data_IF_277182122410
#
_entry.id   IF_277182122410
#
_cell.length_a   1.000
_cell.length_b   1.000
_cell.length_c   1.000
_cell.angle_alpha   90.00
_cell.angle_beta   90.00
_cell.angle_gamma   90.00
#
_symmetry.space_group_name_H-M   'P 1'
#
loop_
_entity.id
_entity.type
_entity.pdbx_description
1 polymer ?
#
# COMPACT_ATOMS: atom_id res chain seq x y z
N UNK A 1 17.56 10.48 -5.84
CA UNK A 1 17.31 9.40 -4.67
C UNK A 1 18.83 9.75 -3.90
N UNK A 2 18.75 9.63 -2.56
CA UNK A 2 19.98 10.11 -1.44
C UNK A 2 19.84 8.75 -0.25
N UNK A 3 20.73 8.17 -0.06
CA UNK A 3 20.26 6.94 0.83
C UNK A 3 21.74 6.99 1.45
N UNK A 4 21.23 7.33 3.16
CA UNK A 4 22.04 7.55 4.10
C UNK A 4 22.25 6.10 4.80
N UNK A 5 23.68 5.39 5.20
CA UNK A 5 23.62 4.25 6.00
C UNK A 5 23.83 4.73 7.63
N UNK A 6 22.92 3.84 8.25
CA UNK A 6 22.98 4.70 9.65
C UNK A 6 23.00 3.04 10.72
N UNK A 7 23.52 2.66 11.72
CA UNK A 7 23.66 1.70 12.60
C UNK A 7 23.63 1.66 13.90
N UNK A 8 23.35 1.46 14.87
CA UNK A 8 23.19 1.90 16.49
C UNK A 8 23.24 3.36 16.02
N UNK A 9 22.23 4.35 15.88
CA UNK A 9 21.92 5.57 15.81
C UNK A 9 23.45 6.51 15.50
N UNK A 10 24.38 5.67 14.53
CA UNK A 10 25.35 6.48 14.26
C UNK A 10 25.38 6.52 12.74
N UNK A 11 25.95 7.26 11.56
CA UNK A 11 26.27 7.09 10.27
C UNK A 11 27.49 6.33 10.00
N UNK A 12 26.77 5.61 9.48
CA UNK A 12 28.50 4.17 8.92
C UNK A 12 28.97 4.54 7.74
N UNK A 13 28.81 5.32 6.91
CA UNK A 13 29.28 6.45 5.60
C UNK A 13 29.14 7.63 5.86
N UNK A 14 30.37 8.21 5.11
CA UNK A 14 30.63 9.96 5.37
C UNK A 14 29.82 10.48 3.93
N UNK A 15 29.64 9.52 3.20
CA UNK A 15 28.91 10.16 1.89
C UNK A 15 27.60 9.16 1.71
N UNK A 16 26.66 9.69 0.91
CA UNK A 16 25.23 8.79 0.67
C UNK A 16 26.08 7.39 -0.59
N UNK A 17 24.97 6.33 -0.40
CA UNK A 17 25.23 5.21 -1.32
C UNK A 17 24.81 6.09 -2.65
N UNK A 18 25.97 5.36 -3.72
CA UNK A 18 25.66 5.72 -5.38
C UNK A 18 24.64 4.64 -5.70
N UNK A 19 23.31 4.88 -5.77
CA UNK A 19 22.27 4.31 -6.06
C UNK A 19 22.53 4.16 -7.65
N UNK A 20 22.12 2.86 -8.55
CA UNK A 20 22.10 3.13 -9.55
C UNK A 20 20.52 2.77 -10.14
N UNK A 21 19.85 2.21 -9.70
CA UNK A 21 18.50 1.76 -9.28
C UNK A 21 17.24 1.68 -8.44
N UNK A 22 16.69 1.70 -8.15
CA UNK A 22 16.27 1.46 -6.87
C UNK A 22 14.23 0.79 -7.08
N UNK A 23 13.45 0.10 -6.53
CA UNK A 23 12.24 0.08 -6.31
C UNK A 23 11.87 -0.07 -4.87
N UNK A 24 10.23 0.69 -4.87
CA UNK A 24 9.88 0.35 -3.75
C UNK A 24 8.22 0.00 -3.99
N UNK A 25 8.10 -0.55 -2.68
CA UNK A 25 6.24 -1.14 -2.78
C UNK A 25 5.93 -1.03 -1.33
N UNK A 26 4.86 -0.24 -1.34
CA UNK A 26 4.09 0.12 0.16
C UNK A 26 3.14 -0.63 -0.23
N UNK A 27 2.91 -0.85 0.78
CA UNK A 27 0.93 -1.94 1.15
C UNK A 27 0.23 -1.20 2.00
N UNK A 28 -0.99 -1.14 2.35
CA UNK A 28 -1.54 -0.43 3.44
C UNK A 28 -3.02 -1.68 3.67
N UNK A 29 -3.18 -1.85 4.58
CA UNK A 29 -4.71 -2.53 5.01
C UNK A 29 -3.98 -3.13 6.29
N UNK A 30 -5.15 -3.78 6.90
CA UNK A 30 -5.41 -4.15 8.45
C UNK A 30 -4.38 -6.04 8.58
N UNK A 31 -4.32 -6.08 7.68
CA UNK A 31 -3.22 -7.69 7.73
C UNK A 31 -1.85 -7.44 7.27
N UNK A 32 -1.46 -5.92 6.75
CA UNK A 32 -0.02 -5.90 6.68
C UNK A 32 0.47 -5.99 7.98
N UNK A 33 1.10 -6.19 7.97
CA UNK A 33 2.73 -7.00 9.47
C UNK A 33 3.97 -5.60 8.94
N UNK A 34 4.41 -5.81 7.83
CA UNK A 34 5.67 -4.99 7.12
C UNK A 34 5.02 -4.25 5.72
N UNK A 35 4.83 -2.92 6.20
CA UNK A 35 4.34 -2.24 4.73
C UNK A 35 4.68 -1.94 3.69
N UNK A 36 5.97 -1.64 4.22
CA UNK A 36 7.38 -0.85 2.81
C UNK A 36 8.27 -1.72 2.61
N UNK A 37 8.52 -1.93 1.26
CA UNK A 37 9.82 -3.26 0.73
C UNK A 37 10.48 -2.32 0.20
N UNK A 38 11.73 -2.30 0.30
CA UNK A 38 12.58 -1.44 -1.13
C UNK A 38 13.90 -2.38 -1.87
N UNK A 39 13.85 -2.18 -2.59
CA UNK A 39 15.27 -2.88 -3.33
C UNK A 39 16.15 -1.75 -4.06
N UNK A 40 17.33 -1.71 -3.76
CA UNK A 40 18.50 -1.19 -4.24
C UNK A 40 19.29 -1.79 -4.91
N UNK A 41 19.79 -1.35 -6.05
CA UNK A 41 21.39 -1.47 -6.58
C UNK A 41 22.16 -0.43 -6.58
N UNK A 42 23.51 -0.89 -6.02
CA UNK A 42 24.44 0.06 -5.55
C UNK A 42 25.90 -0.28 -6.34
N UNK A 43 26.33 0.84 -6.54
CA UNK A 43 27.25 0.73 -7.08
C UNK A 43 28.30 0.53 -6.29
N UNK A 44 29.38 -0.48 -6.52
CA UNK A 44 30.84 -0.87 -5.63
C UNK A 44 31.96 -0.93 -6.52
N UNK A 45 32.04 0.22 -6.83
CA UNK A 45 33.84 -0.13 -7.44
C UNK A 45 34.63 -0.22 -7.20
N UNK A 46 34.82 -0.42 -5.78
CA UNK A 46 35.60 -0.63 -5.11
C UNK A 46 36.00 -2.24 -4.05
N UNK A 47 34.65 -2.53 -4.35
CA UNK A 47 34.18 -4.06 -3.81
C UNK A 47 34.02 -3.89 -2.08
N UNK A 48 33.78 -2.77 -1.64
CA UNK A 48 33.70 -3.04 -0.16
C UNK A 48 31.85 -2.87 0.59
N UNK A 49 31.16 -2.72 -0.32
CA UNK A 49 29.94 -2.56 0.10
C UNK A 49 29.54 -3.80 0.49
N UNK A 50 29.96 -5.34 -0.44
CA UNK A 50 29.69 -6.68 -0.35
C UNK A 50 29.64 -7.13 0.66
N UNK A 51 28.80 -6.97 1.33
CA UNK A 51 28.99 -8.05 3.30
C UNK A 51 29.59 -9.39 3.10
N UNK A 52 30.45 -9.56 4.19
CA UNK A 52 31.16 -10.92 4.18
C UNK A 52 30.96 -11.07 5.81
N UNK A 53 30.95 -10.31 6.84
CA UNK A 53 30.31 -10.30 7.61
C UNK A 53 29.02 -9.58 7.84
N UNK A 54 27.91 -9.86 9.18
CA UNK A 54 26.90 -9.52 9.75
C UNK A 54 26.69 -8.30 9.68
N UNK A 55 27.95 -7.50 10.25
CA UNK A 55 28.14 -6.09 11.17
C UNK A 55 28.84 -5.15 9.92
N UNK A 56 28.90 -5.77 9.06
CA UNK A 56 30.22 -5.06 7.70
C UNK A 56 28.86 -4.11 7.33
N UNK A 57 29.52 -2.96 6.43
CA UNK A 57 29.00 -1.64 6.32
C UNK A 57 27.13 -1.55 5.41
N UNK A 58 27.54 -2.50 4.75
CA UNK A 58 25.65 -3.13 4.59
C UNK A 58 24.95 -4.58 4.53
N UNK A 59 26.11 -4.73 6.08
CA UNK A 59 25.50 -6.35 6.91
C UNK A 59 23.98 -6.13 7.71
N UNK A 60 23.15 -7.26 7.21
CA UNK A 60 21.74 -7.52 7.94
C UNK A 60 21.62 -7.25 8.85
N UNK A 61 23.08 -6.82 9.80
CA UNK A 61 22.71 -7.15 11.80
C UNK A 61 22.33 -5.82 11.96
N UNK A 62 21.11 -5.72 11.80
CA UNK A 62 20.65 -4.44 12.36
C UNK A 62 21.25 -2.72 11.23
N UNK A 63 21.60 -2.60 10.63
CA UNK A 63 21.92 -1.64 9.42
C UNK A 63 20.87 -1.23 9.16
N UNK A 64 20.66 0.16 8.82
CA UNK A 64 18.99 1.05 8.63
C UNK A 64 19.58 1.92 7.59
N UNK A 65 18.68 2.38 6.33
CA UNK A 65 18.94 3.32 5.46
C UNK A 65 17.82 4.21 6.00
N UNK A 66 18.23 5.35 5.58
CA UNK A 66 17.41 6.50 5.66
C UNK A 66 17.63 6.78 4.32
N UNK A 67 16.16 6.96 3.45
CA UNK A 67 15.74 7.21 2.14
C UNK A 67 15.36 8.29 2.20
N UNK A 68 15.68 9.59 1.19
CA UNK A 68 15.37 11.17 1.51
C UNK A 68 15.67 11.06 -0.73
N UNK A 69 14.29 11.66 -0.76
CA UNK A 69 14.08 11.86 -1.95
C UNK A 69 14.00 13.38 -2.18
N UNK A 70 14.94 13.74 -3.56
CA UNK A 70 15.22 14.94 -3.83
C UNK A 70 14.15 15.45 -5.33
N UNK A 71 13.57 16.45 -5.35
CA UNK A 71 12.75 16.57 -6.43
C UNK A 71 13.22 18.14 -6.97
N UNK A 72 13.83 17.72 -8.09
CA UNK A 72 14.28 19.18 -8.50
C UNK A 72 14.15 20.78 -8.47
N UNK A 73 14.73 21.42 -7.41
CA UNK A 73 14.63 22.58 -7.29
C UNK A 73 13.25 22.75 -6.16
N UNK A 74 12.59 21.71 -6.12
CA UNK A 74 11.77 21.76 -4.72
C UNK A 74 12.11 21.61 -3.43
N UNK A 75 13.06 21.13 -2.81
CA UNK A 75 13.66 20.55 -1.87
C UNK A 75 13.63 19.14 -1.60
N UNK A 76 14.09 18.32 -0.48
CA UNK A 76 14.52 17.09 -0.07
C UNK A 76 12.96 16.67 0.84
N UNK A 77 12.59 15.49 0.44
CA UNK A 77 11.47 15.04 1.14
C UNK A 77 12.09 13.25 1.74
N UNK A 78 11.99 13.18 3.13
CA UNK A 78 12.40 12.07 4.12
C UNK A 78 11.32 10.96 3.32
N UNK A 79 11.97 10.03 2.56
CA UNK A 79 10.70 8.88 2.07
C UNK A 79 10.52 7.93 3.18
N UNK A 80 11.42 7.78 3.59
CA UNK A 80 11.20 6.35 5.27
C UNK A 80 12.77 6.17 5.35
N UNK A 81 12.78 5.44 6.65
CA UNK A 81 13.99 4.52 7.01
C UNK A 81 13.37 2.93 6.90
N UNK A 82 14.74 2.58 6.34
CA UNK A 82 14.19 0.58 6.25
C UNK A 82 15.52 0.55 6.80
N UNK A 83 14.96 -1.05 7.31
CA UNK A 83 15.87 -1.99 7.86
C UNK A 83 16.71 -2.84 6.65
N UNK A 84 17.89 -2.98 6.54
CA UNK A 84 18.72 -4.04 5.52
C UNK A 84 18.16 -5.25 6.01
N UNK A 85 17.57 -6.25 5.08
CA UNK A 85 17.09 -7.65 5.51
C UNK A 85 18.06 -8.76 4.53
N UNK A 86 18.28 -8.06 3.18
CA UNK A 86 19.51 -8.93 2.19
C UNK A 86 20.91 -8.30 1.83
N UNK A 87 21.36 -8.98 1.20
CA UNK A 87 22.58 -8.26 0.58
C UNK A 87 23.42 -8.94 -0.07
N UNK A 88 23.00 -9.02 -1.55
CA UNK A 88 23.23 -10.06 -3.06
C UNK A 88 24.85 -9.16 -3.36
N UNK A 89 26.02 -9.31 -3.28
CA UNK A 89 26.77 -8.35 -4.01
C UNK A 89 27.30 -9.66 -5.24
N UNK A 90 26.94 -9.04 -6.19
CA UNK A 90 27.69 -9.24 -7.56
C UNK A 90 28.65 -9.25 -8.12
N UNK A 91 30.08 -9.57 -8.13
CA UNK A 91 31.22 -9.24 -7.64
C UNK A 91 32.11 -10.02 -9.53
N UNK A 92 32.45 -8.92 -9.92
CA UNK A 92 33.52 -9.34 -11.06
C UNK A 92 35.16 -8.97 -10.68
N UNK A 93 35.65 -10.15 -10.63
CA UNK A 93 36.98 -10.00 -10.43
C UNK A 93 38.15 -9.99 -11.70
N UNK A 94 38.42 -8.70 -12.08
CA UNK A 94 39.31 -8.66 -13.05
C UNK A 94 40.56 -8.87 -12.52
N UNK A 95 42.06 -9.48 -13.36
CA UNK A 95 43.48 -9.71 -12.68
C UNK A 95 43.91 -8.73 -13.79
N UNK A 96 45.17 -8.04 -13.12
CA UNK A 96 46.08 -7.59 -14.39
C UNK A 96 47.78 -7.93 -13.89
N UNK A 97 48.42 -8.31 -14.86
CA UNK A 97 49.85 -7.79 -14.20
C UNK A 97 50.57 -6.52 -14.46
N UNK A 98 51.12 -6.27 -13.54
CA UNK A 98 51.53 -5.04 -13.23
C UNK A 98 53.09 -5.18 -12.82
N UNK A 99 53.90 -4.09 -13.52
CA UNK A 99 55.30 -3.92 -13.44
C UNK A 99 55.61 -3.66 -11.75
N UNK A 100 56.20 -4.04 -11.05
CA UNK A 100 56.17 -3.72 -9.43
C UNK A 100 57.57 -3.26 -9.41
N UNK A 101 58.54 -2.14 -8.78
CA UNK A 101 59.66 -1.79 -9.64
C UNK A 101 60.09 -2.31 -7.86
N UNK A 102 61.22 -3.93 -7.81
CA UNK A 102 61.53 -4.25 -6.10
C UNK A 102 62.64 -3.45 -5.73
N UNK A 103 63.27 -3.92 -5.15
CA UNK A 103 64.90 -3.01 -4.78
C UNK A 103 65.66 -3.00 -5.19
N UNK A 104 66.50 -2.25 -5.93
CA UNK A 104 68.00 -1.48 -6.46
C UNK A 104 68.77 -2.90 -6.42
N UNK A 105 69.21 -3.66 -7.76
CA UNK A 105 70.19 -4.98 -7.64
C UNK A 105 71.42 -3.99 -7.10
N UNK A 106 72.31 -4.95 -6.92
CA UNK A 106 73.85 -4.65 -6.75
C UNK A 106 74.22 -3.84 -7.61
N UNK A 107 73.94 -4.01 -8.92
CA UNK A 107 74.34 -3.09 -10.17
C UNK A 107 73.79 -1.90 -10.54
N UNK A 108 73.07 -1.35 -9.47
CA UNK A 108 72.11 -0.09 -9.34
C UNK A 108 70.69 -0.34 -10.62
N UNK A 109 70.70 -1.59 -11.15
CA UNK A 109 69.06 -1.57 -12.02
C UNK A 109 68.32 -2.10 -10.93
N UNK A 110 66.74 -2.02 -11.40
CA UNK A 110 65.45 -2.17 -10.74
C UNK A 110 64.73 -3.26 -11.73
N UNK A 111 65.17 -4.79 -11.06
CA UNK A 111 64.32 -5.57 -12.39
C UNK A 111 62.83 -5.36 -11.97
N UNK A 112 61.97 -5.35 -13.49
CA UNK A 112 60.64 -5.52 -12.82
C UNK A 112 60.10 -6.86 -12.30
N UNK A 113 59.52 -7.02 -11.41
CA UNK A 113 58.53 -8.05 -10.55
C UNK A 113 57.22 -7.90 -11.43
N UNK A 114 56.91 -9.24 -11.82
CA UNK A 114 55.90 -9.19 -12.13
C UNK A 114 54.75 -9.93 -11.56
N UNK A 115 53.63 -8.61 -10.87
CA UNK A 115 53.00 -9.03 -9.90
C UNK A 115 51.30 -9.17 -10.35
N UNK A 116 50.92 -10.54 -9.97
CA UNK A 116 49.43 -10.02 -10.23
C UNK A 116 48.85 -9.25 -9.67
N UNK A 117 47.84 -8.48 -9.82
CA UNK A 117 47.02 -7.36 -8.95
C UNK A 117 45.48 -7.45 -9.52
N UNK A 118 44.67 -8.00 -8.80
CA UNK A 118 42.97 -8.15 -8.78
C UNK A 118 42.21 -6.81 -8.11
N UNK A 119 41.42 -6.65 -8.78
CA UNK A 119 40.76 -5.40 -8.74
C UNK A 119 39.20 -6.55 -8.51
N UNK A 120 38.01 -5.94 -7.70
CA UNK A 120 36.94 -6.22 -7.64
C UNK A 120 36.20 -4.95 -7.84
N UNK A 121 35.70 -5.31 -9.02
CA UNK A 121 34.18 -4.42 -9.20
C UNK A 121 32.90 -5.08 -8.84
N UNK A 122 32.00 -4.30 -8.38
CA UNK A 122 30.95 -5.24 -7.86
C UNK A 122 29.41 -4.03 -7.84
N UNK A 123 28.58 -4.60 -8.18
CA UNK A 123 27.04 -3.76 -8.50
C UNK A 123 26.07 -4.74 -7.27
N UNK A 124 25.83 -3.82 -6.16
CA UNK A 124 25.46 -4.53 -4.77
C UNK A 124 23.96 -4.63 -4.93
N UNK A 125 23.16 -6.03 -5.15
CA UNK A 125 21.64 -5.80 -4.26
C UNK A 125 21.69 -6.07 -3.29
N UNK A 126 20.47 -4.57 -2.58
CA UNK A 126 20.12 -4.47 -0.90
C UNK A 126 18.15 -4.68 -0.87
N UNK A 127 18.26 -5.59 -0.40
CA UNK A 127 16.98 -5.36 -0.14
C UNK A 127 16.84 -5.45 1.28
N UNK A 128 15.47 -4.53 1.34
CA UNK A 128 15.30 -3.84 3.04
C UNK A 128 13.92 -3.33 3.44
N UNK A 129 13.54 -3.46 4.09
CA UNK A 129 11.80 -3.41 4.61
C UNK A 129 12.17 -2.46 6.08
N UNK A 130 10.59 -1.70 5.92
CA UNK A 130 10.30 -0.90 7.11
C UNK A 130 11.05 -1.47 8.52
N UNK A 131 10.65 -0.04 9.43
CA UNK A 131 11.04 -0.88 11.04
C UNK A 131 10.26 -1.50 11.61
N UNK A 132 8.80 -2.21 11.48
CA UNK A 132 7.80 -2.49 11.96
C UNK A 132 8.46 -4.16 11.66
N UNK A 133 9.51 -4.28 11.03
CA UNK A 133 9.76 -5.46 10.86
C UNK A 133 10.87 -6.18 12.47
N UNK A 134 11.48 -4.80 13.29
CA UNK A 134 11.70 -5.07 14.42
C UNK A 134 10.84 -5.09 15.42
N UNK A 135 9.90 -5.21 15.24
CA UNK A 135 8.56 -5.40 16.31
C UNK A 135 7.70 -6.89 15.96
N UNK A 136 7.88 -6.97 15.02
CA UNK A 136 7.68 -8.72 14.14
C UNK A 136 8.60 -9.17 15.05
N UNK A 137 9.82 -9.27 15.08
CA UNK A 137 10.87 -9.95 15.14
C UNK A 137 11.23 -10.48 17.19
N UNK A 138 10.67 -9.10 17.48
CA UNK A 138 10.43 -9.17 18.55
C UNK A 138 9.44 -9.68 19.89
N UNK A 139 9.55 -10.70 20.10
CA UNK A 139 8.12 -11.57 20.31
C UNK A 139 8.46 -11.33 22.07
N UNK A 140 6.93 -11.76 22.06
CA UNK A 140 7.22 -11.78 24.08
C UNK A 140 7.53 -13.20 24.42
N UNK A 141 8.91 -13.33 25.39
CA UNK A 141 9.26 -14.30 25.76
C UNK A 141 8.07 -14.81 26.83
N UNK A 142 6.79 -14.77 27.22
CA UNK A 142 5.75 -15.29 27.68
C UNK A 142 4.67 -14.25 27.69
N UNK A 143 3.68 -14.97 28.32
CA UNK A 143 2.40 -13.55 28.00
C UNK A 143 2.36 -12.53 29.28
N UNK A 144 1.82 -11.79 28.17
CA UNK A 144 1.71 -10.11 28.67
C UNK A 144 0.75 -9.09 28.96
N UNK A 145 0.09 -8.94 30.16
CA UNK A 145 -1.23 -8.13 30.32
C UNK A 145 -0.77 -6.89 30.00
N UNK A 146 -1.37 -5.86 29.79
CA UNK A 146 -1.55 -4.32 29.48
C UNK A 146 -1.58 -4.33 31.39
N UNK A 147 -1.28 -3.04 31.55
CA UNK A 147 -1.39 -2.25 32.86
C UNK A 147 -2.88 -2.13 33.53
N UNK A 148 -3.12 -2.49 34.45
CA UNK A 148 -4.56 -1.77 34.65
C UNK A 148 -4.85 -0.56 34.40
N UNK A 149 -5.82 -0.39 33.93
CA UNK A 149 -6.40 1.21 33.34
C UNK A 149 -5.60 1.67 32.36
N UNK A 150 -5.04 0.53 31.59
CA UNK A 150 -4.48 1.09 30.17
C UNK A 150 -5.55 1.86 29.09
N UNK A 151 -5.05 2.83 28.27
CA UNK A 151 -5.55 3.25 27.13
C UNK A 151 -5.02 2.53 25.89
N UNK A 152 -5.72 2.99 24.97
CA UNK A 152 -5.09 2.37 23.26
C UNK A 152 -3.99 3.30 22.91
N UNK A 153 -3.75 4.52 23.44
CA UNK A 153 -2.90 5.43 23.42
C UNK A 153 -1.98 5.25 24.53
N UNK A 154 -2.29 4.97 25.65
CA UNK A 154 -0.96 4.07 26.68
C UNK A 154 -0.09 2.96 25.84
N UNK A 155 -0.76 2.07 26.04
CA UNK A 155 -0.56 0.72 25.53
C UNK A 155 0.30 0.72 24.36
N UNK A 156 -0.43 0.99 23.42
CA UNK A 156 0.00 0.12 21.72
C UNK A 156 1.88 1.20 22.21
N UNK A 157 2.19 2.61 21.86
CA UNK A 157 3.49 3.21 22.54
C UNK A 157 4.22 1.94 23.24
N UNK A 158 3.93 1.96 24.58
CA UNK A 158 4.33 0.75 25.29
C UNK A 158 4.84 -0.47 24.70
N UNK A 159 4.25 -0.68 24.38
CA UNK A 159 4.37 -2.14 23.32
C UNK A 159 5.93 -1.99 21.92
N UNK A 160 6.03 -0.94 21.52
CA UNK A 160 6.17 -0.59 20.88
C UNK A 160 7.56 0.53 21.07
N UNK A 161 7.87 0.68 22.31
CA UNK A 161 8.81 1.90 22.73
C UNK A 161 10.38 1.48 21.97
N UNK A 162 10.75 0.18 22.00
CA UNK A 162 12.09 -0.12 21.93
C UNK A 162 12.33 -0.18 20.09
N UNK A 163 11.71 0.32 19.46
CA UNK A 163 11.32 -0.18 17.86
C UNK A 163 11.53 1.41 17.12
N UNK A 164 10.33 1.99 17.85
CA UNK A 164 10.09 3.25 17.12
C UNK A 164 9.15 4.17 18.03
N UNK A 165 9.28 5.64 17.59
CA UNK A 165 8.55 6.57 18.51
C UNK A 165 7.32 6.26 17.90
N UNK A 166 6.17 6.11 18.81
CA UNK A 166 4.71 6.40 17.81
C UNK A 166 4.32 7.50 18.40
N UNK A 167 3.37 8.26 17.13
CA UNK A 167 2.71 9.60 17.07
C UNK A 167 1.59 9.53 16.35
N UNK A 168 0.50 9.57 17.16
CA UNK A 168 -0.84 9.75 16.93
C UNK A 168 -1.59 10.95 16.41
N UNK A 169 -2.25 10.33 15.54
CA UNK A 169 -3.29 11.90 14.93
C UNK A 169 -4.51 12.34 15.66
N UNK A 170 -4.64 13.47 15.81
CA UNK A 170 -5.50 14.31 16.92
C UNK A 170 -6.55 13.18 16.49
N UNK A 171 -7.56 13.12 15.61
CA UNK A 171 -8.62 12.33 15.57
C UNK A 171 -8.69 10.85 16.00
N UNK A 172 -7.70 10.23 16.49
CA UNK A 172 -7.34 8.85 16.57
C UNK A 172 -8.07 9.20 18.31
N UNK A 173 -9.43 8.27 18.68
CA UNK A 173 -9.81 8.38 19.97
C UNK A 173 -9.03 7.28 20.59
N UNK A 174 -9.42 7.65 22.08
CA UNK A 174 -8.37 6.97 23.11
C UNK A 174 -9.49 6.05 24.00
N UNK A 175 -9.08 4.54 24.47
CA UNK A 175 -10.34 3.94 24.73
C UNK A 175 -9.90 3.00 25.57
N UNK A 176 -10.09 2.56 26.74
CA UNK A 176 -10.00 1.90 28.05
C UNK A 176 -9.87 0.32 27.29
N UNK A 177 -8.53 -0.14 27.38
CA UNK A 177 -8.41 -1.93 27.45
C UNK A 177 -8.99 -2.57 28.46
N UNK A 178 -9.82 -3.56 27.73
CA UNK A 178 -10.65 -4.76 29.10
C UNK A 178 -9.25 -5.31 29.97
N UNK A 179 -10.19 -5.47 31.35
CA UNK A 179 -9.65 -6.30 31.96
C UNK A 179 -9.12 -7.96 31.79
N UNK A 180 -8.27 -8.16 32.02
CA UNK A 180 -8.26 -9.57 31.48
C UNK A 180 -7.36 -10.09 30.06
N UNK A 181 -7.44 -8.79 29.17
CA UNK A 181 -6.45 -8.82 28.20
C UNK A 181 -4.81 -9.56 28.06
N UNK A 182 -4.83 -10.72 27.70
CA UNK A 182 -3.30 -11.11 27.60
C UNK A 182 -2.88 -11.09 26.15
N UNK A 183 -1.37 -10.52 25.76
CA UNK A 183 -0.64 -10.64 24.42
C UNK A 183 0.03 -11.97 24.80
N UNK A 184 -0.14 -12.84 24.17
CA UNK A 184 0.64 -14.03 24.08
C UNK A 184 1.80 -14.50 23.83
N UNK A 185 2.56 -13.47 22.46
CA UNK A 185 3.96 -13.87 21.44
C UNK A 185 3.67 -12.95 20.30
N UNK A 186 2.88 -12.36 20.14
CA UNK A 186 3.31 -11.54 18.61
C UNK A 186 2.97 -10.38 19.28
N UNK A 187 4.35 -9.70 19.32
CA UNK A 187 4.22 -7.67 19.43
C UNK A 187 3.31 -7.22 18.98
N UNK A 188 3.78 -7.21 17.32
CA UNK A 188 2.91 -6.13 16.52
C UNK A 188 1.70 -6.51 16.28
N UNK A 189 1.21 -7.83 16.34
CA UNK A 189 -0.33 -8.41 16.03
C UNK A 189 -0.78 -7.73 17.66
N UNK A 190 -0.48 -7.63 18.43
CA UNK A 190 -1.16 -7.28 20.07
C UNK A 190 -0.97 -5.78 19.66
N UNK A 191 -0.35 -4.80 19.32
CA UNK A 191 -0.62 -3.31 18.52
C UNK A 191 -1.69 -3.46 17.78
N UNK A 192 -1.60 -4.14 16.63
CA UNK A 192 -2.80 -4.06 15.64
C UNK A 192 -4.02 -4.19 16.08
N UNK A 193 -4.48 -5.32 17.11
CA UNK A 193 -5.30 -5.26 17.85
C UNK A 193 -6.24 -4.60 18.84
N UNK A 194 -5.04 -3.81 19.18
CA UNK A 194 -5.56 -2.90 20.23
C UNK A 194 -5.37 -1.64 19.52
N UNK A 195 -5.30 -0.67 18.18
CA UNK A 195 -5.91 0.05 17.18
C UNK A 195 -6.98 -0.62 16.72
N UNK A 196 -7.31 -1.91 16.16
CA UNK A 196 -8.34 -2.41 15.76
C UNK A 196 -9.92 -1.91 16.48
N UNK A 197 -9.43 -1.73 17.93
CA UNK A 197 -10.76 -1.45 18.79
C UNK A 197 -10.99 -0.30 18.64
N UNK A 198 -9.95 0.37 18.18
CA UNK A 198 -10.77 2.03 17.87
C UNK A 198 -10.80 2.27 16.45
N UNK A 199 -10.49 1.26 15.46
CA UNK A 199 -10.95 1.61 14.50
C UNK A 199 -9.47 2.46 13.59
N UNK A 200 -8.58 2.80 14.20
CA UNK A 200 -7.33 3.12 14.00
C UNK A 200 -6.57 1.77 13.24
N UNK A 201 -5.70 2.94 12.53
CA UNK A 201 -4.31 2.11 11.59
C UNK A 201 -3.13 2.62 11.90
N UNK A 202 -2.16 1.97 11.39
CA UNK A 202 -0.57 2.28 11.57
C UNK A 202 0.39 2.35 10.03
N UNK A 203 1.49 3.45 9.86
CA UNK A 203 2.01 3.62 9.14
C UNK A 203 3.63 4.25 9.30
N UNK A 204 4.70 3.50 9.13
CA UNK A 204 5.66 4.32 9.06
C UNK A 204 6.20 5.24 8.41
N UNK A 205 6.11 6.53 9.45
CA UNK A 205 6.67 7.96 8.41
C UNK A 205 7.89 8.11 7.63
N UNK A 206 8.19 8.91 7.29
CA UNK A 206 9.49 9.59 6.67
C UNK A 206 10.49 9.13 7.52
N UNK A 207 10.38 10.16 8.81
CA UNK A 207 11.54 9.65 9.73
C UNK A 207 11.30 8.73 10.60
N UNK A 208 10.53 7.42 10.33
CA UNK A 208 11.02 6.29 10.99
C UNK A 208 9.76 6.42 11.97
N UNK A 209 9.28 7.39 12.36
CA UNK A 209 8.28 7.59 13.33
C UNK A 209 7.17 6.35 12.82
N UNK A 210 6.21 5.60 13.67
CA UNK A 210 4.92 4.69 13.77
C UNK A 210 3.89 5.74 13.80
N UNK A 211 2.87 6.72 12.97
CA UNK A 211 2.22 7.75 12.50
C UNK A 211 0.74 6.31 12.62
N UNK A 212 0.12 6.97 13.62
CA UNK A 212 -1.42 6.18 13.73
C UNK A 212 -2.50 7.03 13.80
N UNK A 213 -3.22 6.75 13.00
CA UNK A 213 -4.42 7.83 11.93
C UNK A 213 -5.72 6.90 12.38
N UNK A 214 -6.51 7.92 11.91
CA UNK A 214 -8.28 7.03 11.21
C UNK A 214 -8.19 6.78 10.05
N UNK A 215 -8.57 5.40 9.59
CA UNK A 215 -8.95 5.71 8.10
C UNK A 215 -10.31 6.65 7.48
N UNK A 216 -9.99 6.81 6.54
CA UNK A 216 -11.23 8.29 5.93
C UNK A 216 -10.78 9.80 5.91
N UNK A 217 -11.57 10.69 6.15
CA UNK A 217 -11.16 11.87 6.34
C UNK A 217 -11.40 12.72 4.78
N UNK A 218 -10.81 14.17 5.34
CA UNK A 218 -10.76 14.74 3.77
C UNK A 218 -9.70 13.99 2.78
N UNK A 219 -10.12 13.93 1.57
CA UNK A 219 -8.98 13.95 0.92
C UNK A 219 -7.85 14.54 0.67
N UNK A 220 -6.29 13.75 0.69
CA UNK A 220 -4.90 14.52 0.88
C UNK A 220 -4.25 15.53 -0.40
N UNK A 221 -5.00 14.57 -1.26
CA UNK A 221 -4.79 15.27 -2.53
C UNK A 221 -5.87 14.92 -3.86
N UNK A 222 -5.68 15.97 -4.83
CA UNK A 222 -6.71 15.64 -5.85
C UNK A 222 -5.66 15.54 -7.01
N UNK A 223 -5.48 14.51 -7.83
CA UNK A 223 -5.29 14.05 -8.69
C UNK A 223 -6.06 14.47 -10.45
N UNK A 224 -5.55 15.45 -10.87
CA UNK A 224 -6.30 15.74 -12.01
C UNK A 224 -5.69 15.62 -13.30
N UNK A 225 -6.55 15.25 -14.37
CA UNK A 225 -6.14 14.56 -15.73
C UNK A 225 -5.06 15.65 -16.56
N UNK A 226 -5.26 17.19 -15.90
CA UNK A 226 -3.98 17.84 -17.08
C UNK A 226 -3.02 18.10 -16.06
N UNK A 227 -3.14 17.85 -14.69
CA UNK A 227 -1.77 18.24 -13.87
C UNK A 227 -1.45 16.58 -12.73
N UNK A 228 -1.21 16.26 -13.50
CA UNK A 228 -0.06 14.70 -13.07
C UNK A 228 -0.66 13.56 -13.42
N UNK A 229 -1.94 13.42 -13.96
CA UNK A 229 -2.23 12.23 -14.34
C UNK A 229 -1.54 11.88 -15.45
N UNK A 230 -0.78 10.46 -15.31
CA UNK A 230 -0.42 9.72 -16.23
C UNK A 230 -1.47 8.55 -17.40
N UNK A 231 -2.16 8.05 -16.36
CA UNK A 231 -2.94 7.17 -17.10
C UNK A 231 -3.56 6.67 -15.82
N UNK A 232 -4.76 5.94 -16.20
CA UNK A 232 -5.98 5.45 -14.86
C UNK A 232 -6.25 4.17 -15.74
N UNK A 233 -5.98 3.09 -14.74
CA UNK A 233 -6.99 1.97 -15.05
C UNK A 233 -7.68 0.97 -14.55
N UNK A 234 -8.92 0.84 -14.72
CA UNK A 234 -10.06 0.28 -13.78
C UNK A 234 -10.07 -1.63 -13.66
N UNK A 235 -10.05 -1.94 -12.77
CA UNK A 235 -9.84 -3.22 -12.47
C UNK A 235 -11.40 -3.63 -11.75
N UNK A 236 -12.15 -4.59 -12.59
CA UNK A 236 -13.39 -5.27 -11.63
C UNK A 236 -12.92 -6.71 -11.69
N UNK A 237 -13.22 -7.46 -10.69
CA UNK A 237 -13.34 -9.51 -10.79
C UNK A 237 -14.63 -9.39 -9.96
N UNK A 238 -14.85 -10.91 -10.77
CA UNK A 238 -16.17 -11.07 -10.17
C UNK A 238 -15.69 -12.45 -8.86
N UNK A 239 -14.30 -12.60 -8.85
CA UNK A 239 -13.95 -13.20 -7.69
C UNK A 239 -14.55 -12.57 -6.49
N UNK A 240 -15.18 -13.56 -5.85
CA UNK A 240 -15.79 -12.67 -3.90
C UNK A 240 -16.40 -11.90 -4.14
N UNK A 241 -17.47 -12.04 -5.48
CA UNK A 241 -18.80 -11.40 -5.45
C UNK A 241 -20.01 -12.09 -4.86
N UNK A 242 -20.13 -12.27 -3.72
CA UNK A 242 -21.28 -13.00 -2.70
C UNK A 242 -22.76 -12.22 -3.34
N UNK A 243 -23.86 -13.20 -3.09
CA UNK A 243 -24.74 -12.02 -3.03
C UNK A 243 -25.94 -12.82 -2.21
N UNK A 244 -25.81 -14.17 -1.13
CA UNK A 244 -26.22 -14.43 -0.25
C UNK A 244 -25.22 -15.02 1.02
N UNK A 245 -25.72 -14.72 2.04
CA UNK A 245 -24.88 -15.21 3.31
C UNK A 245 -25.94 -16.29 4.20
N UNK A 246 -25.05 -17.28 4.11
CA UNK A 246 -25.75 -18.59 4.61
C UNK A 246 -24.85 -19.04 6.17
N UNK A 247 -25.28 -18.56 7.34
CA UNK A 247 -24.72 -19.06 8.43
C UNK A 247 -25.09 -19.96 9.28
N UNK A 248 -24.57 -21.35 8.93
CA UNK A 248 -24.73 -22.38 10.17
C UNK A 248 -24.02 -22.55 11.30
N UNK A 249 -25.57 -22.89 12.50
CA UNK A 249 -25.25 -22.43 13.78
C UNK A 249 -24.79 -24.36 14.32
N UNK A 250 -24.86 -24.79 15.75
CA UNK A 250 -24.93 -25.53 16.07
C UNK A 250 -25.45 -26.76 16.02
N UNK A 251 -25.41 -28.10 15.34
CA UNK A 251 -26.46 -29.15 15.22
C UNK A 251 -27.30 -29.17 16.63
N UNK A 252 -28.17 -29.49 16.21
CA UNK A 252 -29.14 -30.11 17.30
C UNK A 252 -29.10 -31.98 17.40
N UNK A 253 -30.14 -32.32 18.56
CA UNK A 253 -29.62 -33.48 18.71
C UNK A 253 -30.45 -34.62 17.67
N UNK A 254 -31.52 -34.18 16.92
CA UNK A 254 -31.67 -34.74 15.51
C UNK A 254 -31.42 -34.69 14.21
N UNK A 255 -30.40 -33.75 14.48
CA UNK A 255 -29.46 -33.71 13.26
C UNK A 255 -29.42 -32.78 12.33
N UNK A 256 -30.36 -32.13 12.59
CA UNK A 256 -30.51 -30.63 11.99
C UNK A 256 -29.65 -29.47 12.71
N UNK A 257 -29.40 -29.00 11.52
CA UNK A 257 -28.38 -27.45 11.65
C UNK A 257 -29.56 -26.21 12.02
N UNK A 258 -29.17 -25.59 12.68
CA UNK A 258 -29.82 -24.01 12.57
C UNK A 258 -29.19 -23.25 11.59
N UNK A 259 -29.71 -22.65 11.01
CA UNK A 259 -29.53 -22.17 9.29
C UNK A 259 -30.60 -20.90 9.25
N UNK A 260 -29.64 -20.24 8.68
CA UNK A 260 -30.10 -18.65 8.54
C UNK A 260 -29.55 -18.02 7.98
N UNK A 261 -30.45 -17.65 6.78
CA UNK A 261 -29.92 -16.57 5.29
C UNK A 261 -30.23 -15.18 4.89
N UNK A 262 -29.32 -14.27 4.71
CA UNK A 262 -29.67 -13.46 4.37
C UNK A 262 -29.11 -13.15 2.57
N UNK A 263 -30.10 -12.30 1.99
CA UNK A 263 -29.99 -12.47 0.50
C UNK A 263 -29.79 -11.19 -0.29
N UNK A 264 -29.13 -10.22 -1.02
CA UNK A 264 -29.23 -8.91 -1.44
C UNK A 264 -30.70 -9.01 -2.75
N UNK A 265 -31.77 -7.90 -2.01
CA UNK A 265 -32.99 -8.03 -3.07
C UNK A 265 -32.48 -7.08 -4.31
N UNK A 266 -31.62 -6.40 -4.20
CA UNK A 266 -31.65 -4.75 -5.20
C UNK A 266 -30.42 -4.74 -5.54
N UNK A 267 -30.36 -3.81 -6.52
CA UNK A 267 -29.00 -3.79 -7.32
C UNK A 267 -28.15 -4.42 -7.98
N UNK A 268 -26.96 -4.51 -8.56
CA UNK A 268 -26.49 -5.24 -9.93
C UNK A 268 -26.20 -6.50 -9.06
N UNK A 269 -26.15 -7.13 -8.15
CA UNK A 269 -25.93 -8.15 -7.51
C UNK A 269 -27.02 -8.66 -6.78
N UNK A 270 -28.59 -8.17 -6.96
CA UNK A 270 -29.69 -8.94 -6.56
C UNK A 270 -29.00 -10.53 -6.82
N UNK A 271 -29.91 -11.16 -5.93
CA UNK A 271 -29.51 -12.75 -5.79
C UNK A 271 -30.10 -13.61 -7.40
N UNK A 272 -31.52 -12.45 -7.34
CA UNK A 272 -32.01 -13.39 -8.67
C UNK A 272 -31.88 -12.94 -10.05
N UNK A 273 -30.86 -12.18 -9.84
CA UNK A 273 -30.33 -10.69 -10.92
C UNK A 273 -29.43 -11.51 -11.78
N UNK A 274 -29.12 -10.69 -13.04
CA UNK A 274 -27.96 -11.63 -14.11
C UNK A 274 -26.31 -11.92 -13.26
N UNK A 275 -26.44 -12.25 -11.97
CA UNK A 275 -24.89 -11.89 -11.81
C UNK A 275 -25.10 -13.68 -11.41
N UNK A 276 -26.16 -14.07 -11.23
CA UNK A 276 -26.60 -15.55 -10.58
C UNK A 276 -26.51 -16.00 -9.54
N UNK A 277 -26.88 -16.71 -8.84
CA UNK A 277 -26.64 -17.16 -7.24
C UNK A 277 -25.36 -17.72 -6.33
N UNK A 278 -25.17 -17.14 -6.20
CA UNK A 278 -23.60 -17.09 -5.26
C UNK A 278 -23.33 -16.77 -4.01
N UNK A 279 -23.94 -18.19 -3.19
CA UNK A 279 -23.65 -18.05 -1.64
C UNK A 279 -22.45 -18.22 -1.15
N UNK A 280 -22.53 -17.08 0.48
CA UNK A 280 -21.32 -17.17 1.10
C UNK A 280 -21.65 -18.35 2.28
N UNK A 281 -20.82 -19.21 2.56
CA UNK A 281 -21.00 -20.15 4.01
C UNK A 281 -20.42 -20.00 4.88
N UNK A 282 -20.60 -19.29 6.35
CA UNK A 282 -19.97 -19.34 7.23
C UNK A 282 -20.85 -20.34 8.59
N UNK A 283 -20.01 -21.47 9.04
CA UNK A 283 -20.63 -22.35 10.14
C UNK A 283 -19.64 -21.85 11.43
N UNK A 284 -20.80 -22.27 12.88
CA UNK A 284 -19.79 -21.97 14.04
C UNK A 284 -20.93 -22.28 15.01
N UNK A 285 -20.24 -23.60 15.88
CA UNK A 285 -20.73 -23.80 16.69
C UNK A 285 -21.18 -23.09 17.72
N UNK A 286 -20.86 -22.21 18.04
CA UNK A 286 -20.94 -21.08 19.27
C UNK A 286 -22.76 -20.30 18.80
N UNK A 287 -23.43 -20.73 18.20
CA UNK A 287 -24.28 -20.24 17.66
C UNK A 287 -25.44 -21.21 17.73
N UNK A 288 -26.23 -20.78 18.57
CA UNK A 288 -26.92 -21.73 19.39
C UNK A 288 -28.80 -21.48 18.99
N UNK A 289 -28.97 -20.17 18.17
CA UNK A 289 -30.51 -19.87 18.05
C UNK A 289 -30.42 -19.24 16.27
N UNK A 290 -31.73 -19.11 15.91
CA UNK A 290 -31.64 -18.50 14.51
C UNK A 290 -31.73 -17.37 14.70
N UNK A 291 -31.89 -16.27 15.39
CA UNK A 291 -31.66 -15.23 15.46
C UNK A 291 -30.24 -14.41 15.81
N UNK A 292 -29.91 -15.54 16.14
CA UNK A 292 -28.25 -15.50 16.26
C UNK A 292 -27.62 -15.20 15.13
N UNK A 293 -27.74 -16.73 14.05
CA UNK A 293 -27.76 -17.00 12.96
C UNK A 293 -27.96 -15.76 11.66
N UNK A 294 -28.51 -15.74 12.17
CA UNK A 294 -29.25 -14.45 11.27
C UNK A 294 -28.67 -13.08 11.10
N UNK A 295 -28.75 -12.62 12.52
CA UNK A 295 -28.04 -11.03 12.73
C UNK A 295 -26.49 -11.54 12.74
N UNK A 296 -25.94 -12.51 12.76
CA UNK A 296 -24.96 -12.78 12.02
C UNK A 296 -24.73 -12.23 10.10
N UNK A 297 -25.56 -13.32 9.73
CA UNK A 297 -25.74 -13.32 8.17
C UNK A 297 -25.77 -11.81 7.93
N UNK A 298 -26.67 -10.94 8.65
CA UNK A 298 -26.48 -9.66 8.33
C UNK A 298 -25.36 -8.95 8.40
N UNK A 299 -24.71 -9.02 9.56
CA UNK A 299 -23.21 -8.37 9.67
C UNK A 299 -22.50 -8.85 8.47
N UNK A 300 -22.39 -10.32 8.20
CA UNK A 300 -21.71 -10.52 6.88
C UNK A 300 -21.96 -9.45 5.89
N UNK A 301 -23.10 -9.60 5.55
CA UNK A 301 -23.97 -8.95 4.01
C UNK A 301 -23.40 -7.60 4.72
N UNK A 302 -23.25 -7.04 5.41
CA UNK A 302 -23.15 -5.16 5.97
C UNK A 302 -21.46 -5.33 5.53
N UNK A 303 -20.51 -5.83 6.40
CA UNK A 303 -19.38 -6.25 6.34
C UNK A 303 -18.88 -5.95 4.51
N UNK A 304 -19.32 -6.90 3.67
CA UNK A 304 -19.33 -7.05 2.57
C UNK A 304 -19.64 -6.00 1.44
N UNK A 305 -20.74 -5.44 1.85
CA UNK A 305 -20.83 -4.36 1.14
C UNK A 305 -20.53 -3.03 1.76
N UNK A 306 -19.88 -2.93 3.05
CA UNK A 306 -18.55 -1.97 3.23
C UNK A 306 -17.28 -2.13 2.59
N UNK A 307 -16.94 -3.09 1.86
CA UNK A 307 -15.37 -3.86 1.63
C UNK A 307 -15.79 -3.79 0.08
N UNK A 308 -16.80 -3.57 -0.54
CA UNK A 308 -17.12 -3.70 -1.90
C UNK A 308 -16.65 -1.99 -2.54
N UNK A 309 -15.32 -2.10 -3.40
CA UNK A 309 -14.73 -1.60 -3.96
C UNK A 309 -14.35 -1.44 -5.15
N UNK A 310 -14.07 -0.45 -6.40
CA UNK A 310 -13.78 -0.59 -7.40
C UNK A 310 -12.31 -0.47 -7.33
N UNK A 311 -11.29 -1.07 -7.81
CA UNK A 311 -9.77 -0.74 -7.75
C UNK A 311 -9.57 -0.26 -9.06
N UNK A 312 -8.77 1.36 -8.71
CA UNK A 312 -8.20 2.29 -10.37
C UNK A 312 -6.84 1.88 -9.74
N UNK A 313 -6.29 1.22 -10.61
CA UNK A 313 -4.82 1.60 -11.07
C UNK A 313 -4.06 2.98 -11.57
N UNK A 314 -3.70 4.08 -10.51
CA UNK A 314 -3.58 5.23 -11.25
C UNK A 314 -1.84 5.26 -11.05
N UNK A 315 -1.60 5.80 -12.44
CA UNK A 315 -0.01 6.48 -12.91
C UNK A 315 -0.15 7.92 -12.95
N UNK A 316 0.57 8.19 -12.19
CA UNK A 316 0.81 10.04 -11.86
C UNK A 316 2.72 10.19 -11.54
N UNK A 317 2.81 11.42 -12.00
CA UNK A 317 4.09 12.15 -11.64
C UNK A 317 4.72 11.62 -10.15
N UNK A 318 5.95 11.43 -10.20
CA UNK A 318 6.35 11.66 -8.59
C UNK A 318 5.73 12.43 -8.12
N UNK A 319 5.07 11.57 -6.92
CA UNK A 319 4.94 11.70 -5.72
C UNK A 319 4.78 11.62 -4.26
N UNK A 320 6.30 12.07 -4.01
CA UNK A 320 6.98 11.20 -2.57
C UNK A 320 6.28 11.70 -1.52
N UNK A 321 4.90 12.86 -1.36
CA UNK A 321 4.45 12.87 -0.24
C UNK A 321 2.96 12.05 -0.09
N UNK A 322 2.91 11.09 -0.98
CA UNK A 322 1.84 10.35 -0.86
C UNK A 322 1.96 8.88 0.36
N UNK A 323 1.58 8.58 1.15
CA UNK A 323 1.67 7.54 2.07
C UNK A 323 0.53 6.20 1.63
N UNK A 324 0.63 4.82 1.52
CA UNK A 324 -0.45 3.93 1.63
C UNK A 324 -1.62 3.89 2.73
N UNK A 325 -2.91 4.12 2.80
CA UNK A 325 -3.67 4.85 3.54
C UNK A 325 -4.20 6.44 3.44
N UNK A 326 -3.52 7.17 2.30
CA UNK A 326 -4.06 7.93 2.31
C UNK A 326 -5.07 8.50 1.74
N UNK A 327 -6.41 9.31 1.58
CA UNK A 327 -7.76 9.08 0.64
C UNK A 327 -6.86 10.04 -0.54
N UNK A 328 -7.26 9.96 -1.32
CA UNK A 328 -7.55 11.01 -2.42
C UNK A 328 -8.38 10.88 -3.36
N UNK A 329 -8.91 11.61 -4.03
CA UNK A 329 -9.64 12.07 -5.12
C UNK A 329 -8.99 11.71 -6.37
N UNK A 330 -9.46 11.01 -7.38
CA UNK A 330 -8.72 10.54 -8.61
C UNK A 330 -9.45 11.17 -10.02
N UNK A 331 -9.31 12.12 -10.81
CA UNK A 331 -9.97 12.54 -11.75
C UNK A 331 -10.04 11.53 -13.07
N UNK A 332 -11.24 11.11 -13.39
CA UNK A 332 -10.87 10.50 -14.26
C UNK A 332 -11.83 10.35 -15.78
N UNK A 333 -11.42 10.87 -16.86
CA UNK A 333 -11.94 11.12 -17.92
C UNK A 333 -13.09 10.09 -18.42
N UNK A 334 -14.47 10.08 -18.50
CA UNK A 334 -15.13 9.30 -18.82
C UNK A 334 -15.65 9.53 -20.53
N UNK A 335 -15.34 10.78 -20.47
CA UNK A 335 -16.17 11.43 -22.18
C UNK A 335 -15.05 12.58 -22.55
N UNK A 336 -15.16 12.56 -23.88
CA UNK A 336 -14.12 13.75 -24.24
C UNK A 336 -14.83 15.25 -23.34
N UNK A 337 -14.02 15.94 -22.54
CA UNK A 337 -14.40 16.64 -21.83
C UNK A 337 -15.04 16.40 -20.91
N UNK A 338 -15.36 15.76 -20.12
CA UNK A 338 -15.89 15.09 -18.87
C UNK A 338 -15.19 14.44 -17.83
N UNK A 339 -14.92 14.81 -17.16
CA UNK A 339 -14.10 14.64 -15.50
C UNK A 339 -14.81 14.04 -14.64
N UNK A 340 -15.13 12.91 -14.03
CA UNK A 340 -15.71 12.32 -12.58
C UNK A 340 -14.38 12.45 -11.82
N UNK A 341 -14.54 12.76 -10.71
CA UNK A 341 -13.92 12.84 -9.27
C UNK A 341 -14.32 11.23 -8.24
N UNK A 342 -13.43 10.50 -8.16
CA UNK A 342 -14.04 9.92 -7.57
C UNK A 342 -12.78 9.30 -6.44
N UNK A 343 -13.33 9.43 -4.89
CA UNK A 343 -12.38 9.24 -3.70
C UNK A 343 -12.58 8.25 -3.31
N UNK A 344 -10.95 8.17 -2.84
CA UNK A 344 -10.43 6.36 -3.17
C UNK A 344 -9.52 6.82 -2.04
N UNK A 345 -9.35 5.40 -1.04
CA UNK A 345 -8.18 4.88 -0.52
C UNK A 345 -6.96 4.15 -1.10
N UNK A 346 -5.65 5.34 -0.85
CA UNK A 346 -4.57 3.69 -1.28
C UNK A 346 -4.11 2.87 -0.90
N UNK A 347 -4.36 1.41 -1.27
CA UNK A 347 -4.35 0.45 -0.53
C UNK A 347 -2.52 0.02 -1.23
N UNK A 348 -2.12 0.79 -2.04
CA UNK A 348 -0.73 0.31 -2.56
C UNK A 348 -0.16 1.50 -3.54
N UNK A 349 1.05 1.56 -2.95
CA UNK A 349 1.81 2.52 -3.73
C UNK A 349 3.41 1.74 -4.56
N UNK A 350 3.54 1.92 -5.55
CA UNK A 350 5.10 1.06 -6.12
C UNK A 350 5.76 2.56 -6.86
N UNK A 351 7.19 2.64 -6.52
CA UNK A 351 7.94 3.42 -7.09
C UNK A 351 9.44 3.04 -7.15
N UNK A 352 9.71 3.57 -8.23
CA UNK A 352 10.92 3.39 -8.58
C UNK A 352 12.00 3.92 -9.88
N UNK A 353 12.87 3.53 -10.35
CA UNK A 353 13.89 3.61 -11.15
C UNK A 353 14.98 3.70 -11.60
N UNK A 354 15.90 3.87 -12.27
CA UNK A 354 17.22 4.24 -12.11
C UNK A 354 17.31 5.26 -11.21
N UNK A 355 18.47 6.48 -11.74
CA UNK A 355 19.07 7.64 -10.86
C UNK A 355 17.92 8.60 -10.71
N UNK A 356 16.54 8.72 -11.31
CA UNK A 356 15.69 9.60 -12.05
C UNK A 356 14.61 8.87 -12.41
N UNK A 357 13.82 9.18 -10.69
CA UNK A 357 12.30 8.68 -10.52
C UNK A 357 11.52 9.16 -11.86
N UNK A 358 10.86 7.69 -12.30
CA UNK A 358 9.88 8.19 -13.83
C UNK A 358 8.67 8.66 -13.49
N UNK A 359 7.58 7.64 -12.48
CA UNK A 359 6.57 7.57 -11.97
C UNK A 359 6.18 7.47 -10.62
N UNK A 360 5.07 7.84 -10.52
CA UNK A 360 4.24 7.39 -8.91
C UNK A 360 3.51 6.34 -9.19
N UNK A 361 2.93 4.87 -8.75
CA UNK A 361 1.78 4.08 -9.26
C UNK A 361 0.96 3.83 -8.21
N UNK A 362 0.09 4.46 -8.13
CA UNK A 362 -1.08 3.86 -7.05
C UNK A 362 -2.53 3.45 -7.12
N UNK A 363 -2.67 2.03 -6.27
CA UNK A 363 -3.60 1.21 -6.25
C UNK A 363 -4.29 2.29 -5.40
N UNK A 364 -6.02 2.59 -6.02
CA UNK A 364 -6.77 2.88 -4.88
C UNK A 364 -8.07 2.40 -5.11
N UNK A 365 -8.81 1.98 -3.73
CA UNK A 365 -10.20 1.59 -4.06
C UNK A 365 -10.77 2.41 -3.44
N UNK A 366 -11.86 2.37 -4.60
CA UNK A 366 -13.00 3.44 -4.11
C UNK A 366 -14.56 2.77 -3.89
N UNK A 367 -14.66 3.27 -3.34
CA UNK A 367 -16.18 2.69 -2.12
C UNK A 367 -17.03 2.83 -3.49
N UNK A 368 -17.89 1.47 -3.68
CA UNK A 368 -19.38 1.00 -4.73
C UNK A 368 -19.71 2.37 -4.85
N UNK A 369 -20.79 2.15 -3.27
CA UNK A 369 -21.25 3.48 -2.84
C UNK A 369 -20.81 5.23 -3.52
N UNK A 370 -19.33 5.37 -3.24
CA UNK A 370 -19.21 6.91 -3.70
C UNK A 370 -18.86 6.93 -5.30
N UNK A 371 -18.71 5.48 -6.31
CA UNK A 371 -18.14 5.64 -7.35
C UNK A 371 -20.26 5.47 -8.23
N UNK A 372 -20.51 4.93 -7.24
CA UNK A 372 -22.35 4.99 -8.16
C UNK A 372 -22.84 6.76 -7.86
N UNK A 373 -22.29 6.86 -6.67
CA UNK A 373 -22.75 8.54 -6.74
C UNK A 373 -22.65 9.26 -7.50
N UNK A 374 -20.93 9.20 -8.13
CA UNK A 374 -20.57 9.94 -8.83
C UNK A 374 -21.06 10.06 -9.82
N UNK A 375 -20.63 9.31 -10.83
CA UNK A 375 -21.41 8.49 -11.74
C UNK A 375 -23.09 9.22 -11.88
N UNK A 376 -24.40 8.86 -10.48
CA UNK A 376 -25.55 9.47 -10.85
C UNK A 376 -25.67 10.84 -10.50
N UNK A 377 -24.69 11.46 -10.18
CA UNK A 377 -24.89 12.86 -9.23
C UNK A 377 -24.36 14.10 -10.69
N UNK A 378 -23.50 13.73 -11.65
CA UNK A 378 -22.82 14.00 -12.47
C UNK A 378 -24.24 14.95 -13.20
N UNK A 379 -24.18 16.20 -13.41
CA UNK A 379 -25.66 16.28 -14.19
C UNK A 379 -25.69 16.41 -15.61
N UNK A 380 -26.55 15.77 -15.89
CA UNK A 380 -27.22 15.02 -17.46
C UNK A 380 -26.78 16.45 -17.91
N UNK A 381 -27.05 17.71 -17.74
CA UNK A 381 -27.06 18.87 -18.52
C UNK A 381 -25.75 19.18 -19.07
N UNK A 382 -24.62 18.72 -18.08
CA UNK A 382 -23.06 19.54 -18.82
C UNK A 382 -22.62 18.22 -19.34
N UNK A 383 -23.71 17.04 -19.71
CA UNK A 383 -22.94 15.95 -20.64
C UNK A 383 -23.68 16.36 -22.14
N UNK A 384 -24.80 16.98 -22.33
CA UNK A 384 -24.90 17.30 -23.75
C UNK A 384 -25.04 18.65 -23.97
N UNK A 385 -24.09 19.64 -23.33
CA UNK A 385 -24.23 20.66 -23.49
C UNK A 385 -22.90 20.84 -25.11
N UNK A 386 -21.47 20.01 -24.37
CA UNK A 386 -20.44 19.99 -25.45
C UNK A 386 -20.70 19.35 -26.86
N UNK A 387 -21.58 18.18 -26.94
CA UNK A 387 -21.55 17.19 -27.83
C UNK A 387 -22.69 16.99 -29.00
N UNK A 388 -23.81 17.91 -28.40
CA UNK A 388 -24.88 17.82 -29.50
C UNK A 388 -25.12 19.20 -29.15
N UNK A 389 -25.55 19.86 -30.40
CA UNK A 389 -26.46 21.59 -30.03
C UNK A 389 -27.19 20.97 -29.53
N UNK A 390 -27.53 22.25 -28.51
CA UNK A 390 -28.79 21.94 -27.40
C UNK A 390 -29.83 21.85 -28.01
N UNK A 391 -30.66 20.52 -28.24
CA UNK A 391 -31.82 20.22 -28.70
C UNK A 391 -32.75 20.71 -27.52
N UNK A 392 -33.29 22.23 -27.90
CA UNK A 392 -34.63 22.99 -27.70
C UNK A 392 -35.58 22.45 -28.00
N UNK A 393 -36.77 22.15 -27.13
CA UNK A 393 -37.80 21.75 -27.47
C UNK A 393 -38.59 22.84 -29.17
N UNK A 394 -38.22 24.10 -29.27
CA UNK A 394 -38.38 24.59 -30.48
C UNK A 394 -37.57 24.14 -31.91
N UNK A 395 -36.66 23.17 -31.42
CA UNK A 395 -35.66 22.32 -32.12
C UNK A 395 -36.38 20.46 -32.61
N UNK A 396 -37.41 20.36 -31.69
CA UNK A 396 -38.23 19.21 -31.84
C UNK A 396 -38.98 19.06 -33.01
N UNK A 397 -38.83 18.53 -34.19
CA UNK A 397 -39.87 18.43 -35.24
C UNK A 397 -41.13 17.66 -34.44
N UNK A 398 -42.02 18.22 -35.01
CA UNK A 398 -43.57 18.22 -34.83
C UNK A 398 -44.26 16.41 -34.73
N UNK A 399 -43.62 15.82 -35.16
CA UNK A 399 -43.59 13.81 -35.15
C UNK A 399 -42.74 13.13 -34.80
N UNK A 400 -42.64 12.58 -34.42
CA UNK A 400 -41.28 11.30 -34.57
C UNK A 400 -40.99 10.95 -35.40
N UNK A 401 -41.85 10.98 -36.32
CA UNK A 401 -41.32 10.34 -37.85
C UNK A 401 -39.91 11.02 -38.70
N UNK A 402 -40.06 12.17 -38.22
CA UNK A 402 -39.35 13.27 -38.74
C UNK A 402 -37.61 13.73 -37.87
N UNK A 403 -37.65 12.74 -36.90
CA UNK A 403 -36.29 12.92 -36.18
C UNK A 403 -35.17 12.27 -36.87
N UNK A 404 -34.01 13.07 -37.59
CA UNK A 404 -33.16 11.94 -38.11
C UNK A 404 -32.87 11.18 -37.29
N UNK A 405 -32.37 10.06 -38.56
CA UNK A 405 -32.39 8.49 -38.04
C UNK A 405 -30.87 8.72 -37.25
N UNK A 406 -30.88 8.88 -35.66
CA UNK A 406 -30.14 8.85 -35.06
C UNK A 406 -30.23 7.07 -34.45
N UNK A 407 -29.49 6.16 -34.72
CA UNK A 407 -29.86 4.90 -34.53
C UNK A 407 -29.57 4.95 -32.56
N UNK A 408 -30.11 3.94 -32.15
CA UNK A 408 -29.43 3.66 -30.78
C UNK A 408 -28.27 3.27 -30.46
N UNK A 409 -27.51 3.43 -31.62
CA UNK A 409 -26.12 2.69 -32.09
C UNK A 409 -25.33 3.98 -31.60
N UNK A 410 -26.26 5.25 -31.91
CA UNK A 410 -25.06 6.64 -32.23
C UNK A 410 -25.44 7.25 -31.30
N UNK A 411 -26.66 6.89 -29.92
CA UNK A 411 -26.50 7.08 -28.92
C UNK A 411 -25.45 6.63 -28.02
N UNK A 412 -24.35 7.26 -27.15
CA UNK A 412 -23.65 6.64 -25.94
C UNK A 412 -23.96 5.72 -25.12
N UNK A 413 -23.63 4.53 -25.53
CA UNK A 413 -24.42 3.66 -24.53
C UNK A 413 -24.29 3.56 -22.71
N UNK A 414 -23.50 4.44 -22.77
CA UNK A 414 -22.92 4.94 -21.41
C UNK A 414 -23.87 5.44 -20.23
N UNK A 415 -25.04 6.21 -21.23
CA UNK A 415 -26.17 6.67 -20.66
C UNK A 415 -27.20 5.81 -20.06
N UNK A 416 -27.33 4.49 -20.31
CA UNK A 416 -28.40 3.81 -20.11
C UNK A 416 -28.45 2.75 -19.04
N UNK A 417 -27.19 3.00 -18.12
CA UNK A 417 -27.23 2.29 -17.17
C UNK A 417 -27.74 2.72 -15.83
#
# INVERSE_FOLDING_TARGET
LVVWVWRGGQLVLPDPLEVVSWSEQEDGGDSVKVGRKMSFTVADPAGRLGAWRLDDVLGVAGTRLHVVYKVGGAGAVNLCRVRITDNQPDEVVESRVVDEYGYLEPDGSLPPHKRRVFSVRAVVRVDAVDLTVDADNDRFESPVSPWPGSTVKSEFPWLMLRHFVTVFDDDVPDAALPSGLIFERERLEAGQDILARVGARYRMGGNGECQVYMPGGEPVLRIEPDAGLVSVQRKQSSSGLYNRWVVEGKEAADGSKITAGVSLDSGPLRYDGPHGRVPFFYSSTMIETWEQAHAYAVRLRDEFLASLAVELEVSTVPRPELQAGDRIEVGCPISAGHVVYFPGTITSISRGGDMVPRETRVRVACAYGDVDYALTTTPWAEYLTDQLPPLTWDRMPATWGTLPEITWNEIPQNHLL
#
